data_IF_902630197364
#
_entry.id   IF_902630197364
#
_cell.length_a   1.000
_cell.length_b   1.000
_cell.length_c   1.000
_cell.angle_alpha   90.00
_cell.angle_beta   90.00
_cell.angle_gamma   90.00
#
_symmetry.space_group_name_H-M   'P 1'
#
loop_
_entity.id
_entity.type
_entity.pdbx_description
1 polymer ?
#
# COMPACT_ATOMS: atom_id res chain seq x y z
N UNK A 1 -7.77 14.95 -14.52
CA UNK A 1 -9.30 15.33 -13.79
C UNK A 1 -9.71 13.67 -12.99
N UNK A 2 -9.86 12.91 -13.20
CA UNK A 2 -10.37 11.22 -12.68
C UNK A 2 -9.58 11.18 -11.79
N UNK A 3 -8.22 11.27 -12.17
CA UNK A 3 -7.64 10.78 -10.55
C UNK A 3 -7.71 10.85 -9.14
N UNK A 4 -7.53 12.30 -8.88
CA UNK A 4 -8.05 13.03 -8.02
C UNK A 4 -9.33 12.50 -7.63
N UNK A 5 -10.33 11.78 -8.35
CA UNK A 5 -11.72 11.36 -7.60
C UNK A 5 -11.57 10.07 -7.61
N UNK A 6 -10.90 9.65 -8.34
CA UNK A 6 -10.78 7.73 -7.68
C UNK A 6 -9.90 7.49 -6.78
N UNK A 7 -9.10 8.38 -6.63
CA UNK A 7 -8.26 8.60 -5.14
C UNK A 7 -9.11 8.82 -4.05
N UNK A 8 -9.75 9.87 -3.91
CA UNK A 8 -11.06 10.14 -2.72
C UNK A 8 -11.62 9.31 -2.70
N UNK A 9 -12.50 8.18 -3.97
CA UNK A 9 -13.39 7.13 -3.70
C UNK A 9 -12.63 6.15 -2.87
N UNK A 10 -11.25 5.70 -3.09
CA UNK A 10 -10.66 4.61 -2.84
C UNK A 10 -10.00 4.65 -1.06
N UNK A 11 -9.40 6.26 -0.70
CA UNK A 11 -9.05 6.88 0.27
C UNK A 11 -10.82 6.84 1.65
N UNK A 12 -11.90 7.10 0.85
CA UNK A 12 -13.16 7.07 1.37
C UNK A 12 -13.42 5.79 1.77
N UNK A 13 -13.22 4.48 1.10
CA UNK A 13 -13.37 3.61 1.47
C UNK A 13 -12.99 2.72 2.33
N UNK A 14 -11.44 3.33 3.36
CA UNK A 14 -10.56 3.08 4.56
C UNK A 14 -11.76 3.15 5.40
N UNK A 15 -12.51 3.77 5.52
CA UNK A 15 -13.50 4.38 6.39
C UNK A 15 -14.40 2.75 7.12
N UNK A 16 -14.32 1.89 5.92
CA UNK A 16 -14.66 0.20 6.32
C UNK A 16 -14.00 0.14 7.45
N UNK A 17 -12.40 -0.17 7.43
CA UNK A 17 -11.94 -0.71 8.66
C UNK A 17 -12.23 -0.47 10.26
N UNK A 18 -12.16 0.99 10.63
CA UNK A 18 -12.37 1.33 11.87
C UNK A 18 -14.20 1.21 12.25
N UNK A 19 -15.00 0.89 10.76
CA UNK A 19 -16.22 0.22 11.17
C UNK A 19 -16.27 -0.95 11.80
N UNK A 20 -15.61 -1.98 11.36
CA UNK A 20 -15.47 -3.21 11.69
C UNK A 20 -15.48 -3.12 13.73
N UNK A 21 -15.30 -1.99 14.11
CA UNK A 21 -15.27 -1.58 15.31
C UNK A 21 -17.30 -2.03 16.26
N UNK A 22 -18.16 -1.76 15.17
CA UNK A 22 -18.96 -1.96 15.41
C UNK A 22 -19.84 -3.28 14.89
N UNK A 23 -18.89 -3.92 13.70
CA UNK A 23 -19.78 -5.47 13.42
C UNK A 23 -20.28 -6.36 14.28
N UNK A 24 -21.23 -7.36 14.79
CA UNK A 24 -21.61 -8.41 15.93
C UNK A 24 -21.66 -9.36 14.90
N UNK A 25 -20.87 -9.39 13.70
CA UNK A 25 -21.04 -10.73 12.85
C UNK A 25 -20.25 -10.88 11.70
N UNK A 26 -19.44 -12.29 11.40
CA UNK A 26 -18.24 -12.12 10.48
C UNK A 26 -18.96 -12.04 8.95
N UNK A 27 -19.94 -12.04 8.43
CA UNK A 27 -20.53 -11.53 7.24
C UNK A 27 -20.03 -10.33 7.06
N UNK A 28 -20.64 -9.85 7.54
CA UNK A 28 -20.24 -8.14 7.27
C UNK A 28 -19.07 -7.69 7.71
N UNK A 29 -18.15 -7.96 8.83
CA UNK A 29 -16.94 -7.70 8.51
C UNK A 29 -16.00 -8.00 7.39
N UNK A 30 -16.84 -9.49 6.81
CA UNK A 30 -16.18 -9.81 5.32
C UNK A 30 -16.35 -8.87 4.10
N UNK A 31 -17.53 -8.24 4.53
CA UNK A 31 -17.81 -7.57 3.44
C UNK A 31 -17.11 -5.76 3.31
N UNK A 32 -16.90 -5.47 4.92
CA UNK A 32 -16.23 -4.24 5.16
C UNK A 32 -14.62 -4.69 4.43
N UNK A 33 -14.17 -5.83 4.99
CA UNK A 33 -12.83 -6.03 4.57
C UNK A 33 -12.77 -5.50 2.42
N UNK A 34 -13.82 -6.46 2.01
CA UNK A 34 -13.54 -6.53 0.46
C UNK A 34 -13.68 -5.05 0.16
N UNK A 35 -14.68 -4.39 0.95
CA UNK A 35 -14.91 -3.09 0.58
C UNK A 35 -13.85 -2.08 0.61
N UNK A 36 -12.85 -2.35 1.63
CA UNK A 36 -11.69 -1.92 2.27
C UNK A 36 -10.47 -2.48 0.87
N UNK A 37 -10.75 -3.62 0.13
CA UNK A 37 -9.74 -4.17 -0.97
C UNK A 37 -10.18 -3.72 -2.00
N UNK A 38 -11.34 -3.42 -2.31
CA UNK A 38 -12.14 -2.38 -3.80
C UNK A 38 -11.32 -1.05 -3.44
N UNK A 39 -11.50 -0.60 -1.84
CA UNK A 39 -11.03 0.47 -1.92
C UNK A 39 -9.34 1.11 -2.56
N UNK A 40 -8.66 0.28 -2.09
CA UNK A 40 -7.07 -0.15 -2.87
C UNK A 40 -6.79 -0.54 -4.07
N UNK A 41 -7.98 -1.56 -4.74
CA UNK A 41 -7.58 -1.60 -6.28
C UNK A 41 -8.28 -0.39 -6.49
N UNK A 42 -8.97 0.91 -6.47
CA UNK A 42 -9.21 1.65 -6.88
C UNK A 42 -8.18 3.05 -6.83
N UNK A 43 -7.90 3.40 -5.99
CA UNK A 43 -6.54 4.50 -5.22
C UNK A 43 -5.69 4.10 -6.01
N UNK A 44 -4.98 2.93 -5.07
CA UNK A 44 -3.23 2.36 -5.93
C UNK A 44 -3.15 3.50 -7.12
N UNK A 45 -3.27 2.97 -8.51
CA UNK A 45 -3.31 3.08 -9.78
C UNK A 45 -3.31 4.66 -9.87
N UNK A 46 -4.23 5.32 -9.09
CA UNK A 46 -4.54 6.38 -9.56
C UNK A 46 -3.38 7.67 -8.54
N UNK A 47 -3.08 7.01 -7.74
CA UNK A 47 -2.34 7.48 -6.65
C UNK A 47 -0.92 7.59 -6.90
N UNK A 48 -0.21 6.29 -7.96
CA UNK A 48 0.82 6.06 -8.35
C UNK A 48 1.03 6.87 -9.32
N UNK A 49 0.17 7.21 -10.28
CA UNK A 49 0.12 7.96 -11.23
C UNK A 49 0.30 9.15 -11.00
N UNK A 50 -0.35 9.45 -10.15
CA UNK A 50 0.01 11.19 -9.12
C UNK A 50 1.33 11.51 -8.79
N UNK A 51 1.31 10.02 -8.26
CA UNK A 51 3.10 10.16 -7.55
C UNK A 51 4.12 10.20 -8.78
N UNK A 52 4.25 9.35 -9.57
CA UNK A 52 4.99 9.42 -10.54
C UNK A 52 5.38 11.01 -11.09
N UNK A 53 4.66 11.39 -11.22
CA UNK A 53 4.77 12.86 -11.65
C UNK A 53 5.54 13.77 -10.47
N UNK A 54 5.44 13.84 -9.51
CA UNK A 54 5.88 14.30 -8.54
C UNK A 54 7.27 13.22 -8.29
N UNK A 55 8.03 12.28 -8.62
CA UNK A 55 8.80 11.77 -8.12
C UNK A 55 9.87 11.84 -9.37
N UNK A 56 9.65 12.71 -10.20
CA UNK A 56 10.64 12.76 -11.55
C UNK A 56 11.65 13.64 -11.17
N UNK A 57 11.11 14.62 -10.28
CA UNK A 57 12.08 15.66 -9.71
C UNK A 57 13.30 15.33 -8.76
N UNK A 58 13.47 14.21 -8.60
CA UNK A 58 13.83 13.24 -7.03
C UNK A 58 14.59 11.77 -7.64
N UNK A 59 14.36 11.47 -8.72
CA UNK A 59 14.41 10.36 -9.26
C UNK A 59 13.25 9.27 -8.87
N UNK A 60 12.90 8.59 -10.02
CA UNK A 60 11.63 7.84 -9.93
C UNK A 60 11.63 6.50 -9.04
N UNK A 61 12.88 5.95 -8.93
CA UNK A 61 13.49 4.74 -8.08
C UNK A 61 13.28 5.16 -6.73
N UNK A 62 13.88 6.36 -6.21
CA UNK A 62 13.87 6.81 -5.04
C UNK A 62 12.76 7.27 -4.23
N UNK A 63 12.13 7.89 -5.32
CA UNK A 63 10.38 8.94 -4.90
C UNK A 63 9.48 7.57 -4.30
N UNK A 64 9.51 6.50 -5.66
CA UNK A 64 8.82 5.52 -5.52
C UNK A 64 9.41 4.47 -3.86
N UNK A 65 10.53 4.67 -3.55
CA UNK A 65 10.86 4.04 -2.84
C UNK A 65 11.12 4.74 -0.91
N UNK A 66 10.69 5.90 -1.16
CA UNK A 66 10.45 6.89 0.11
C UNK A 66 9.02 6.41 0.60
N UNK A 67 8.31 6.58 -1.02
CA UNK A 67 6.69 6.71 -0.76
C UNK A 67 6.50 4.78 -0.11
N UNK A 68 7.08 3.88 -0.64
CA UNK A 68 6.80 2.14 0.00
C UNK A 68 7.33 2.39 1.57
N UNK A 69 8.19 2.86 1.76
CA UNK A 69 9.47 3.12 3.01
C UNK A 69 8.04 3.94 4.08
N UNK A 70 7.12 4.72 3.90
CA UNK A 70 6.87 5.55 4.71
C UNK A 70 5.31 4.55 4.86
N UNK A 71 4.32 3.68 3.96
CA UNK A 71 3.53 3.14 3.95
C UNK A 71 3.81 1.93 4.70
N UNK A 72 4.83 1.21 4.72
CA UNK A 72 5.63 0.48 5.57
C UNK A 72 5.61 0.95 7.07
N UNK A 73 5.96 2.05 7.43
CA UNK A 73 6.07 2.50 8.93
C UNK A 73 4.37 2.61 9.03
N UNK A 74 3.05 2.80 8.21
CA UNK A 74 2.35 2.56 8.61
C UNK A 74 1.94 1.44 8.87
N UNK A 75 2.36 -0.04 7.97
CA UNK A 75 2.52 -1.56 8.33
C UNK A 75 2.65 -1.50 9.49
N UNK A 76 3.75 -0.72 10.15
CA UNK A 76 4.19 -1.02 11.34
C UNK A 76 3.18 -0.75 12.73
N UNK A 77 3.40 0.65 12.67
CA UNK A 77 2.61 1.34 13.68
C UNK A 77 0.98 0.50 13.56
N UNK A 78 0.30 0.33 12.68
CA UNK A 78 -1.22 -0.11 12.64
C UNK A 78 -0.98 -1.53 13.79
N UNK A 79 -0.20 -2.59 13.69
CA UNK A 79 -0.30 -3.67 14.52
C UNK A 79 -0.03 -3.34 15.72
N UNK A 80 0.82 -1.77 16.03
CA UNK A 80 1.45 -1.75 17.39
C UNK A 80 0.17 -0.97 18.37
N UNK A 81 -0.51 -0.68 17.32
CA UNK A 81 -1.94 0.21 18.30
C UNK A 81 -2.85 -0.83 18.63
N UNK A 82 -2.76 -2.12 17.51
CA UNK A 82 -3.40 -3.13 18.68
C UNK A 82 -2.60 -4.01 19.77
N UNK A 83 -1.61 -4.28 19.44
CA UNK A 83 -0.47 -4.73 20.45
C UNK A 83 -0.70 -3.35 22.22
N UNK A 84 -0.59 -2.40 21.86
CA UNK A 84 -1.05 -1.53 23.31
C UNK A 84 -2.58 -1.75 23.56
N UNK A 85 -3.32 -1.49 22.46
CA UNK A 85 -4.95 -1.98 23.15
C UNK A 85 -4.85 -3.11 24.08
N UNK A 86 -4.16 -4.28 23.34
CA UNK A 86 -4.11 -5.90 24.59
C UNK A 86 -3.43 -5.63 25.60
N UNK A 87 -2.30 -4.99 25.23
CA UNK A 87 -1.41 -4.75 26.54
C UNK A 87 -2.65 -3.85 27.90
N UNK A 88 -3.17 -3.05 27.51
CA UNK A 88 -4.04 -2.05 28.01
C UNK A 88 -5.77 -3.35 28.49
N UNK A 89 -5.89 -4.14 28.12
CA UNK A 89 -6.90 -5.07 28.46
C UNK A 89 -7.68 -4.74 27.59
N UNK A 90 -7.32 -4.29 26.62
CA UNK A 90 -8.55 -3.42 25.43
C UNK A 90 -9.10 -4.58 24.77
N UNK A 91 -10.22 -4.15 23.58
CA UNK A 91 -10.58 -5.41 22.96
C UNK A 91 -10.65 -5.10 21.69
N UNK A 92 -10.90 -6.24 20.56
CA UNK A 92 -10.73 -5.68 19.23
C UNK A 92 -11.47 -4.40 18.71
N UNK A 93 -12.17 -4.13 19.62
CA UNK A 93 -13.77 -3.49 19.00
C UNK A 93 -12.68 -2.05 19.60
N UNK A 94 -12.39 -1.68 20.77
CA UNK A 94 -11.52 -0.65 20.67
C UNK A 94 -10.18 -0.14 20.07
N UNK A 95 -9.27 -1.49 19.39
CA UNK A 95 -8.65 -1.45 18.58
C UNK A 95 -8.77 -0.55 16.81
N UNK A 96 -10.03 -0.94 16.33
CA UNK A 96 -10.73 -0.61 15.11
C UNK A 96 -11.51 0.62 15.44
N UNK A 97 -11.84 1.04 16.57
CA UNK A 97 -12.11 2.50 16.79
C UNK A 97 -11.17 3.40 16.94
N UNK A 98 -9.95 2.95 17.81
CA UNK A 98 -9.04 3.83 17.32
C UNK A 98 -8.41 4.32 16.14
N UNK A 99 -8.37 3.65 15.02
CA UNK A 99 -8.11 3.54 13.97
C UNK A 99 -9.17 4.68 12.78
N UNK A 100 -10.32 5.26 13.68
CA UNK A 100 -11.03 6.76 13.42
C UNK A 100 -9.94 7.87 12.78
N UNK A 101 -9.30 7.48 13.87
CA UNK A 101 -8.18 8.68 13.87
C UNK A 101 -7.19 9.00 12.77
N UNK A 102 -6.40 7.82 12.32
CA UNK A 102 -5.52 7.76 11.12
C UNK A 102 -6.72 7.43 9.95
N UNK A 103 -7.63 7.05 10.02
CA UNK A 103 -8.28 7.10 8.64
C UNK A 103 -8.82 8.88 8.22
N UNK A 104 -8.88 9.62 9.63
CA UNK A 104 -9.71 11.05 9.31
C UNK A 104 -8.60 11.97 8.56
N UNK A 105 -7.26 11.44 9.24
CA UNK A 105 -5.87 12.05 8.89
C UNK A 105 -5.52 11.94 7.38
N UNK A 106 -5.87 11.16 7.38
CA UNK A 106 -5.42 10.74 5.88
C UNK A 106 -6.24 11.05 5.05
N UNK A 107 -7.75 11.48 5.17
CA UNK A 107 -8.44 12.06 4.05
C UNK A 107 -7.97 13.29 4.10
N UNK A 108 -8.06 14.39 5.16
CA UNK A 108 -7.71 15.60 5.87
C UNK A 108 -6.17 15.67 4.72
N UNK A 109 -4.98 14.74 4.59
CA UNK A 109 -3.66 15.32 4.11
C UNK A 109 -4.08 14.91 2.71
N UNK A 110 -5.01 14.60 2.14
CA UNK A 110 -5.63 14.11 1.00
C UNK A 110 -6.00 15.47 0.41
N UNK A 111 -6.88 15.98 0.84
CA UNK A 111 -7.82 16.92 1.15
C UNK A 111 -6.40 18.60 0.59
N UNK A 112 -5.31 18.72 1.88
CA UNK A 112 -4.68 19.42 1.36
C UNK A 112 -3.96 19.13 0.23
N UNK A 113 -3.27 18.05 0.42
CA UNK A 113 -2.67 17.45 -1.07
C UNK A 113 -3.37 18.14 -2.35
N UNK A 114 -4.57 17.64 -2.18
CA UNK A 114 -5.56 18.26 -3.48
C UNK A 114 -5.54 19.54 -3.79
N UNK A 115 -5.04 20.24 -2.90
CA UNK A 115 -5.24 22.23 -2.68
C UNK A 115 -3.71 22.61 -2.98
N UNK A 116 -2.95 21.78 -2.66
CA UNK A 116 -1.54 22.24 -3.45
C UNK A 116 -1.13 21.82 -4.77
N UNK A 117 -1.45 20.60 -5.00
CA UNK A 117 -1.58 20.08 -6.44
C UNK A 117 -2.72 19.84 -6.97
N UNK A 118 -3.97 20.37 -7.62
CA UNK A 118 -4.75 20.09 -7.96
C UNK A 118 -4.62 19.60 -9.44
N UNK A 119 -3.56 19.90 -10.06
CA UNK A 119 -2.86 19.19 -11.02
C UNK A 119 -1.82 18.63 -11.59
N UNK A 120 -1.79 17.11 -10.85
CA UNK A 120 -0.20 16.59 -10.83
C UNK A 120 0.32 16.51 -12.13
N UNK A 121 -0.66 16.94 -13.30
CA UNK A 121 0.26 16.19 -14.61
C UNK A 121 0.73 17.46 -14.75
N UNK A 122 0.77 18.63 -14.46
CA UNK A 122 1.33 19.76 -14.62
C UNK A 122 3.00 19.78 -13.83
N UNK A 123 3.10 18.95 -13.09
CA UNK A 123 4.56 18.57 -12.41
C UNK A 123 5.80 18.08 -13.38
N UNK A 124 5.12 17.19 -14.42
CA UNK A 124 5.88 16.61 -15.45
C UNK A 124 5.75 18.30 -16.28
N UNK A 125 6.86 18.44 -16.86
CA UNK A 125 6.66 19.86 -18.20
C UNK A 125 6.26 18.87 -19.36
N UNK A 126 5.29 19.60 -19.94
CA UNK A 126 4.33 19.01 -21.07
C UNK A 126 5.35 18.30 -22.15
N UNK A 127 5.66 17.54 -22.16
CA UNK A 127 6.58 16.43 -23.10
C UNK A 127 4.90 16.74 -24.03
N UNK A 128 5.04 16.93 -25.70
CA UNK A 128 4.90 16.65 -26.71
C UNK A 128 4.84 15.57 -26.92
N UNK A 129 3.82 14.72 -26.05
CA UNK A 129 3.41 13.44 -25.93
C UNK A 129 2.05 13.24 -26.87
N UNK A 130 2.47 13.96 -28.07
CA UNK A 130 1.63 13.34 -29.16
C UNK A 130 0.46 12.60 -28.30
N UNK A 131 -0.92 12.79 -27.67
CA UNK A 131 -1.61 12.09 -27.61
C UNK A 131 -2.13 11.19 -28.68
N UNK A 132 -1.39 10.34 -29.48
CA UNK A 132 -1.63 9.35 -30.15
C UNK A 132 -2.29 8.41 -29.13
N UNK A 133 -3.20 8.06 -29.61
CA UNK A 133 -3.80 6.76 -29.14
C UNK A 133 -3.75 5.65 -28.67
N UNK A 134 -3.13 5.42 -27.59
CA UNK A 134 -2.82 4.00 -27.02
C UNK A 134 -3.74 3.24 -27.95
N UNK A 135 -4.37 2.99 -28.83
CA UNK A 135 -4.97 1.70 -29.88
C UNK A 135 -3.37 1.00 -30.74
N UNK A 136 -2.23 1.52 -29.88
CA UNK A 136 -1.10 0.34 -30.03
C UNK A 136 -1.31 -0.69 -29.23
N UNK A 137 -0.77 -2.14 -29.46
CA UNK A 137 -0.71 -3.15 -28.54
C UNK A 137 0.30 -2.66 -27.48
N UNK A 138 0.46 -3.31 -26.19
CA UNK A 138 1.48 -3.32 -24.89
C UNK A 138 2.43 -3.86 -25.92
N UNK A 139 3.55 -3.35 -25.60
CA UNK A 139 5.30 -3.81 -26.10
C UNK A 139 5.43 -5.24 -25.65
N UNK A 140 6.38 -6.26 -26.19
CA UNK A 140 6.19 -7.67 -25.74
C UNK A 140 7.21 -7.31 -24.51
N UNK A 141 7.78 -6.62 -23.77
CA UNK A 141 8.79 -6.24 -23.00
C UNK A 141 7.40 -6.09 -22.05
N UNK A 142 6.55 -5.54 -21.87
CA UNK A 142 5.52 -5.56 -20.97
C UNK A 142 4.87 -7.03 -20.40
N UNK A 143 4.50 -7.31 -21.55
CA UNK A 143 3.70 -8.62 -21.33
C UNK A 143 4.65 -9.79 -20.94
N UNK A 144 6.09 -9.92 -21.22
CA UNK A 144 7.57 -10.45 -20.31
C UNK A 144 7.36 -10.11 -18.39
N UNK A 145 7.59 -8.74 -18.66
CA UNK A 145 7.60 -8.22 -17.28
C UNK A 145 6.70 -8.65 -16.38
N UNK A 146 5.36 -8.49 -17.03
CA UNK A 146 3.82 -8.87 -16.03
C UNK A 146 4.19 -10.28 -16.14
N UNK A 147 4.75 -11.23 -16.81
CA UNK A 147 4.84 -13.06 -16.44
C UNK A 147 5.78 -13.04 -15.88
N UNK A 148 6.70 -12.18 -15.33
CA UNK A 148 8.06 -12.53 -14.43
C UNK A 148 7.25 -12.13 -13.08
N UNK A 149 6.20 -10.96 -13.33
CA UNK A 149 6.04 -10.35 -11.92
C UNK A 149 5.10 -11.33 -11.10
N UNK A 150 4.30 -12.22 -12.26
CA UNK A 150 2.97 -13.09 -12.02
C UNK A 150 3.69 -14.24 -11.12
N UNK A 151 4.89 -14.45 -11.71
CA UNK A 151 5.42 -16.14 -11.06
C UNK A 151 6.34 -16.10 -10.17
N UNK A 152 7.40 -14.21 -10.10
CA UNK A 152 7.77 -13.90 -8.51
C UNK A 152 6.91 -14.31 -7.09
N UNK A 153 5.68 -13.74 -7.74
CA UNK A 153 5.08 -13.58 -6.68
C UNK A 153 3.58 -14.79 -6.35
N UNK A 154 3.52 -15.70 -7.97
CA UNK A 154 3.09 -17.14 -7.78
C UNK A 154 3.41 -17.83 -6.45
N UNK A 155 1.91 -18.37 -5.26
CA UNK A 155 2.63 -19.20 -4.29
C UNK A 155 3.07 -18.73 -3.34
N UNK A 156 3.52 -17.05 -2.81
CA UNK A 156 3.41 -17.08 -1.99
C UNK A 156 1.99 -16.91 -0.88
N UNK A 157 2.55 -17.42 0.46
CA UNK A 157 1.39 -17.04 0.88
C UNK A 157 1.17 -16.38 2.18
N UNK A 158 0.03 -15.16 1.62
CA UNK A 158 -0.38 -13.86 2.42
C UNK A 158 -0.11 -14.04 4.29
N UNK A 159 0.57 -13.28 4.35
CA UNK A 159 0.41 -12.99 5.71
C UNK A 159 -0.40 -13.31 7.04
N UNK A 160 -1.62 -12.80 6.45
CA UNK A 160 -2.91 -13.53 6.99
C UNK A 160 -3.21 -14.86 7.23
N UNK A 161 -2.89 -15.79 6.06
CA UNK A 161 -2.73 -16.87 6.15
C UNK A 161 -1.88 -17.69 7.03
N UNK A 162 -1.00 -17.10 7.06
CA UNK A 162 0.97 -17.25 7.78
C UNK A 162 0.19 -17.29 9.03
N UNK A 163 -0.45 -16.10 9.70
CA UNK A 163 -0.48 -15.61 10.87
C UNK A 163 -1.75 -16.61 11.88
N UNK A 164 -2.65 -16.76 10.86
CA UNK A 164 -4.18 -17.86 11.18
C UNK A 164 -3.38 -19.15 11.32
N UNK A 165 -2.54 -19.87 10.78
CA UNK A 165 -1.90 -20.45 10.95
C UNK A 165 -0.63 -20.77 12.22
N UNK A 166 -0.20 -19.82 12.40
CA UNK A 166 0.83 -19.55 13.79
C UNK A 166 -0.29 -19.45 14.94
N UNK A 167 -1.41 -18.76 15.23
CA UNK A 167 -2.12 -18.38 16.09
C UNK A 167 -2.96 -20.65 16.24
N UNK A 168 -3.60 -20.79 15.18
CA UNK A 168 -4.31 -22.05 15.65
C UNK A 168 -3.59 -23.11 16.06
N UNK A 169 -2.15 -23.34 15.42
CA UNK A 169 -0.81 -24.19 15.66
C UNK A 169 -0.01 -23.49 17.04
N UNK A 170 -0.98 -22.77 17.82
CA UNK A 170 -0.03 -22.47 18.26
C UNK A 170 1.34 -22.20 18.70
N UNK A 171 2.13 -22.00 18.04
CA UNK A 171 3.30 -21.77 17.51
C UNK A 171 4.24 -20.69 18.47
N UNK A 172 3.08 -19.18 17.90
CA UNK A 172 3.92 -18.40 18.72
C UNK A 172 2.46 -18.04 19.81
N UNK A 173 2.85 -17.10 20.52
CA UNK A 173 1.54 -15.90 21.36
C UNK A 173 1.05 -15.56 20.05
N UNK A 174 0.03 -14.78 20.74
CA UNK A 174 -0.71 -13.70 19.98
C UNK A 174 -0.89 -12.68 19.99
N UNK A 175 0.65 -12.18 21.02
CA UNK A 175 1.41 -11.41 21.33
C UNK A 175 2.59 -10.80 19.99
N UNK A 176 3.16 -12.31 19.81
CA UNK A 176 4.27 -12.47 19.07
C UNK A 176 3.88 -12.01 17.41
N UNK A 177 2.43 -12.20 16.89
CA UNK A 177 2.42 -12.04 15.51
C UNK A 177 2.02 -10.91 15.21
N UNK A 178 1.84 -9.77 15.18
CA UNK A 178 2.11 -8.31 15.13
C UNK A 178 3.77 -7.97 15.19
N UNK A 179 4.11 -8.50 16.16
CA UNK A 179 5.58 -8.34 15.77
C UNK A 179 6.28 -8.79 14.90
N UNK A 180 6.25 -10.32 14.46
CA UNK A 180 7.19 -10.97 13.29
C UNK A 180 6.21 -9.50 11.73
N UNK A 181 5.08 -9.26 12.12
CA UNK A 181 4.63 -8.71 10.83
C UNK A 181 5.07 -7.53 11.26
N UNK A 182 5.57 -6.87 11.95
CA UNK A 182 6.20 -5.24 11.92
C UNK A 182 7.58 -5.42 11.81
N UNK A 183 8.60 -7.02 11.78
CA UNK A 183 9.78 -7.29 11.30
C UNK A 183 9.41 -7.00 9.72
N UNK A 184 8.70 -7.70 9.10
CA UNK A 184 8.49 -8.16 7.71
C UNK A 184 8.68 -6.69 7.43
N UNK A 185 7.46 -6.04 7.70
CA UNK A 185 7.67 -4.54 6.92
C UNK A 185 8.33 -3.71 7.19
N UNK A 186 9.54 -3.98 8.48
CA UNK A 186 10.33 -3.51 8.42
C UNK A 186 11.75 -3.16 7.70
N UNK A 187 12.20 -4.50 7.16
CA UNK A 187 12.95 -5.05 6.23
C UNK A 187 12.43 -4.54 4.75
N UNK A 188 11.30 -4.83 4.75
CA UNK A 188 10.60 -4.08 3.40
C UNK A 188 10.85 -2.86 3.19
N UNK A 189 10.80 -1.56 4.19
CA UNK A 189 10.89 -0.56 4.48
C UNK A 189 12.64 -0.13 4.02
N UNK A 190 13.05 -0.83 4.46
CA UNK A 190 14.95 -0.67 4.14
C UNK A 190 15.25 -1.02 2.65
N UNK A 191 14.72 -2.26 2.60
CA UNK A 191 15.04 -2.74 0.90
C UNK A 191 14.12 -1.79 -0.30
N UNK A 192 12.88 -1.50 0.07
CA UNK A 192 12.55 0.09 -0.64
C UNK A 192 13.38 0.76 -0.73
N UNK A 193 13.89 1.64 -0.05
CA UNK A 193 15.06 2.48 0.40
C UNK A 193 16.44 2.17 -0.38
N UNK A 194 17.06 1.26 -0.42
CA UNK A 194 18.05 0.36 -1.36
C UNK A 194 17.55 0.45 -2.76
N UNK A 195 16.81 -0.31 -2.40
CA UNK A 195 16.54 -1.20 -4.45
C UNK A 195 16.28 0.06 -4.88
N UNK A 196 15.11 1.53 -4.59
CA UNK A 196 15.04 2.33 -5.16
C UNK A 196 15.95 3.29 -5.08
N UNK A 197 17.44 3.46 -4.77
CA UNK A 197 17.84 4.41 -4.99
C UNK A 197 19.13 3.42 -6.01
N UNK A 198 19.33 2.38 -5.92
CA UNK A 198 19.72 1.52 -6.89
C UNK A 198 19.33 1.70 -8.62
N UNK A 199 17.94 1.62 -8.41
CA UNK A 199 16.75 1.32 -9.26
C UNK A 199 17.06 2.85 -10.28
N UNK A 200 17.19 3.98 -9.38
CA UNK A 200 17.90 5.16 -10.33
C UNK A 200 18.98 4.94 -11.26
N UNK A 201 19.83 4.32 -10.64
CA UNK A 201 21.93 4.03 -11.43
C UNK A 201 21.68 2.99 -12.51
N UNK A 202 20.83 2.32 -12.24
CA UNK A 202 21.34 0.85 -13.11
C UNK A 202 19.70 0.10 -13.66
N UNK A 203 19.02 0.91 -13.30
CA UNK A 203 17.40 0.88 -14.28
C UNK A 203 17.16 -0.57 -14.20
N UNK A 204 16.00 -1.42 -14.85
CA UNK A 204 15.60 -2.46 -14.69
C UNK A 204 16.15 -3.71 -14.54
N UNK A 205 17.47 -3.59 -14.82
CA UNK A 205 18.94 -4.63 -14.13
C UNK A 205 18.65 -4.60 -12.84
N UNK A 206 18.49 -3.59 -11.66
CA UNK A 206 18.32 -4.29 -10.26
C UNK A 206 16.95 -5.23 -10.02
N UNK A 207 16.00 -5.06 -10.26
CA UNK A 207 14.89 -6.32 -10.91
C UNK A 207 15.42 -7.62 -10.61
N UNK A 208 16.57 -8.15 -11.48
CA UNK A 208 17.18 -9.75 -11.19
C UNK A 208 17.63 -9.86 -9.82
N UNK A 209 18.20 -8.81 -9.23
CA UNK A 209 18.60 -9.35 -7.77
C UNK A 209 16.64 -9.78 -7.00
N UNK A 210 15.73 -9.83 -7.27
CA UNK A 210 14.48 -9.66 -6.97
C UNK A 210 14.03 -11.58 -6.62
N UNK A 211 14.66 -12.68 -7.50
CA UNK A 211 14.68 -13.60 -7.24
C UNK A 211 15.49 -14.00 -6.14
N UNK A 212 16.71 -13.15 -5.44
CA UNK A 212 17.21 -13.65 -4.41
C UNK A 212 17.57 -13.09 -3.10
N UNK A 213 16.33 -12.17 -3.30
CA UNK A 213 15.43 -11.72 -1.66
C UNK A 213 14.52 -12.50 -1.38
#
# INVERSE_FOLDING_TARGET
KAYWLMTFIGYGLLLSIPLLAFVGYWQLAAILIIVERMGKAIRSPARDTMLSYATKEVGRGWGFGIHEALDQVGAIIGPLIFSLVFFLNGSYQKGFSILWIPAFLALATLALARRSVPSPQKLEAPLETDRQNIKGKLPRVFWLYTLFTLLSVAGFANFQLISYHLHVQSIVSDVQIPIFYAIAMGVDALAALLVGKTYDKIGLISLLAVPLL
#
